data_IF_523733537776
#
_entry.id   IF_523733537776
#
_cell.length_a   1.000
_cell.length_b   1.000
_cell.length_c   1.000
_cell.angle_alpha   90.00
_cell.angle_beta   90.00
_cell.angle_gamma   90.00
#
_symmetry.space_group_name_H-M   'P 1'
#
loop_
_entity.id
_entity.type
_entity.pdbx_description
1 polymer ?
#
# COMPACT_ATOMS: atom_id res chain seq x y z
N UNK A 1 -20.78 -0.11 14.91
CA UNK A 1 -20.48 -0.73 13.19
C UNK A 1 -20.00 0.58 12.68
N UNK A 2 -20.66 1.24 12.58
CA UNK A 2 -20.11 2.83 11.79
C UNK A 2 -18.99 3.42 12.07
N UNK A 3 -18.85 3.64 13.38
CA UNK A 3 -17.67 4.16 14.02
C UNK A 3 -16.14 3.55 13.67
N UNK A 4 -16.16 2.16 13.63
CA UNK A 4 -15.31 0.97 13.51
C UNK A 4 -14.72 1.27 11.80
N UNK A 5 -15.93 1.21 10.78
CA UNK A 5 -15.11 1.35 9.53
C UNK A 5 -14.88 2.89 9.55
N UNK A 6 -15.82 3.91 9.86
CA UNK A 6 -15.10 4.81 9.23
C UNK A 6 -13.95 5.20 10.48
N UNK A 7 -12.69 4.70 11.12
CA UNK A 7 -11.57 4.77 11.93
C UNK A 7 -11.05 4.18 10.95
N UNK A 8 -10.99 2.60 10.33
CA UNK A 8 -10.78 1.83 9.56
C UNK A 8 -10.07 2.51 7.97
N UNK A 9 -11.74 2.80 7.35
CA UNK A 9 -11.42 3.72 6.78
C UNK A 9 -10.25 5.07 5.95
N UNK A 10 -10.02 5.72 7.73
CA UNK A 10 -9.58 6.97 7.83
C UNK A 10 -8.12 6.30 7.64
N UNK A 11 -7.51 5.50 8.53
CA UNK A 11 -6.08 4.82 8.78
C UNK A 11 -6.00 4.08 6.88
N UNK A 12 -7.03 3.38 6.43
CA UNK A 12 -6.08 3.35 5.17
C UNK A 12 -6.17 4.60 4.10
N UNK A 13 -6.98 5.39 4.27
CA UNK A 13 -7.02 6.93 3.81
C UNK A 13 -5.95 7.40 3.52
N UNK A 14 -5.27 7.46 4.93
CA UNK A 14 -4.08 8.19 5.02
C UNK A 14 -3.18 7.76 4.62
N UNK A 15 -2.87 6.32 4.85
CA UNK A 15 -1.46 5.54 4.82
C UNK A 15 -1.27 5.14 2.86
N UNK A 16 -2.58 5.63 2.57
CA UNK A 16 -2.33 5.45 0.91
C UNK A 16 -1.78 6.25 0.46
N UNK A 17 -2.13 7.51 0.94
CA UNK A 17 -1.78 9.00 0.81
C UNK A 17 -1.97 9.23 -0.77
N UNK A 18 -3.52 9.60 -1.11
CA UNK A 18 -3.78 9.94 -2.14
C UNK A 18 -3.66 10.85 -2.52
N UNK A 19 -2.68 11.88 -2.02
CA UNK A 19 -2.49 13.37 -2.48
C UNK A 19 -1.39 13.53 -3.45
N UNK A 20 -0.22 12.26 -2.51
CA UNK A 20 0.98 11.92 -2.94
C UNK A 20 0.97 11.10 -4.00
N UNK A 21 0.25 10.41 -3.74
CA UNK A 21 -0.14 8.86 -5.46
C UNK A 21 -0.73 10.02 -6.30
N UNK A 22 -1.65 11.03 -6.54
CA UNK A 22 -2.02 11.48 -7.81
C UNK A 22 -0.34 12.52 -7.85
N UNK A 23 -0.04 13.57 -6.83
CA UNK A 23 0.92 13.88 -7.70
C UNK A 23 2.14 13.56 -8.37
N UNK A 24 2.11 12.00 -7.44
CA UNK A 24 3.01 11.16 -8.43
C UNK A 24 2.71 10.89 -9.88
N UNK A 25 1.26 10.48 -10.09
CA UNK A 25 1.14 9.79 -11.34
C UNK A 25 0.78 11.03 -11.95
N UNK A 26 0.20 12.61 -12.01
CA UNK A 26 0.64 13.21 -12.88
C UNK A 26 1.54 13.50 -13.50
N UNK A 27 2.67 13.49 -12.77
CA UNK A 27 4.12 13.52 -12.94
C UNK A 27 4.59 12.50 -14.28
N UNK A 28 4.52 11.36 -13.66
CA UNK A 28 4.91 10.19 -14.65
C UNK A 28 4.42 9.89 -15.38
N UNK A 29 2.84 10.44 -15.66
CA UNK A 29 2.40 9.98 -16.83
C UNK A 29 1.75 11.22 -17.69
N UNK A 30 2.72 12.24 -17.70
CA UNK A 30 2.35 13.80 -18.13
C UNK A 30 2.61 13.86 -19.42
N UNK A 31 3.14 12.37 -20.46
CA UNK A 31 3.96 12.41 -21.69
C UNK A 31 2.65 11.17 -22.17
N UNK A 32 1.72 10.63 -21.49
CA UNK A 32 1.00 9.96 -22.02
C UNK A 32 -0.36 10.39 -22.38
N UNK A 33 -0.98 10.01 -23.86
CA UNK A 33 -2.23 9.83 -23.95
C UNK A 33 -3.14 9.64 -23.22
N UNK A 34 -4.72 10.39 -23.03
CA UNK A 34 -5.24 10.16 -21.73
C UNK A 34 -6.08 8.53 -22.30
N UNK A 35 -6.28 7.92 -23.39
CA UNK A 35 -6.22 6.97 -23.33
C UNK A 35 -5.20 5.55 -22.41
N UNK A 36 -4.33 6.11 -22.76
CA UNK A 36 -2.87 5.42 -22.23
C UNK A 36 -3.29 5.70 -20.64
N UNK A 37 -3.45 7.02 -20.27
CA UNK A 37 -2.82 7.70 -18.76
C UNK A 37 -4.28 6.74 -18.01
N UNK A 38 -5.52 6.42 -18.74
CA UNK A 38 -6.62 5.57 -18.18
C UNK A 38 -6.28 4.34 -17.91
N UNK A 39 -5.80 3.49 -18.79
CA UNK A 39 -5.56 2.39 -18.77
C UNK A 39 -3.98 1.91 -17.60
N UNK A 40 -3.22 2.90 -17.12
CA UNK A 40 -2.36 3.09 -16.22
C UNK A 40 -2.71 3.10 -14.87
N UNK A 41 -3.62 3.65 -15.07
CA UNK A 41 -4.88 4.42 -13.68
C UNK A 41 -5.14 3.30 -13.17
N UNK A 42 -5.98 2.44 -13.88
CA UNK A 42 -6.65 1.39 -14.18
C UNK A 42 -5.64 -0.37 -13.26
N UNK A 43 -4.54 -0.39 -14.03
CA UNK A 43 -3.62 -0.84 -13.94
C UNK A 43 -2.85 -0.84 -12.52
N UNK A 44 -2.54 0.78 -12.27
CA UNK A 44 -2.11 0.62 -10.80
C UNK A 44 -3.11 0.54 -9.95
N UNK A 45 -4.04 0.27 -9.70
CA UNK A 45 -5.03 0.25 -8.67
C UNK A 45 -5.31 -1.31 -8.43
N UNK A 46 -5.48 -1.87 -10.05
CA UNK A 46 -5.53 -2.97 -9.65
C UNK A 46 -4.31 -4.22 -8.95
N UNK A 47 -3.24 -3.60 -9.49
CA UNK A 47 -2.01 -4.11 -9.11
C UNK A 47 -1.80 -3.75 -7.15
N UNK A 48 -1.96 -2.43 -6.59
CA UNK A 48 -2.19 -1.89 -5.56
C UNK A 48 -3.07 -3.05 -4.44
N UNK A 49 -4.29 -3.16 -5.32
CA UNK A 49 -5.37 -3.97 -4.72
C UNK A 49 -4.78 -5.19 -4.03
N UNK A 50 -4.28 -6.06 -5.69
CA UNK A 50 -4.05 -7.09 -5.16
C UNK A 50 -2.53 -7.61 -4.03
N UNK A 51 -2.12 -6.43 -4.48
CA UNK A 51 -0.81 -6.57 -3.00
C UNK A 51 -1.13 -6.51 -1.53
N UNK A 52 -2.25 -5.05 -1.27
CA UNK A 52 -2.54 -5.27 -0.28
C UNK A 52 -3.88 -6.01 0.22
N UNK A 53 -4.66 -6.80 -0.64
CA UNK A 53 -5.61 -8.07 -0.67
C UNK A 53 -4.49 -9.26 0.23
N UNK A 54 -3.08 -9.59 -0.72
CA UNK A 54 -2.17 -10.67 -0.61
C UNK A 54 -1.73 -10.15 0.68
N UNK A 55 -1.43 -8.74 1.33
CA UNK A 55 -1.13 -8.22 2.99
C UNK A 55 -2.04 -8.70 3.44
N UNK A 56 -3.23 -8.95 3.44
CA UNK A 56 -4.30 -9.42 4.65
C UNK A 56 -4.32 -10.60 4.54
N UNK A 57 -4.26 -11.89 3.22
CA UNK A 57 -4.47 -12.81 3.76
C UNK A 57 -2.92 -13.67 4.34
N UNK A 58 -1.96 -13.08 3.78
CA UNK A 58 -0.62 -13.81 4.29
C UNK A 58 -0.41 -12.75 5.29
N UNK A 59 -0.17 -11.79 5.08
CA UNK A 59 0.33 -11.06 6.42
C UNK A 59 0.54 -11.98 8.16
N UNK A 60 -0.80 -11.95 8.60
CA UNK A 60 -1.10 -12.79 9.61
C UNK A 60 -0.61 -13.57 10.03
N UNK A 61 -0.37 -14.54 8.83
CA UNK A 61 0.05 -16.09 8.67
C UNK A 61 1.68 -15.81 8.69
N UNK A 62 2.28 -15.03 8.42
CA UNK A 62 3.62 -14.99 8.37
C UNK A 62 4.62 -14.33 9.73
N UNK A 63 3.33 -13.33 10.00
CA UNK A 63 3.98 -13.09 11.20
C UNK A 63 3.83 -14.49 12.84
N UNK A 64 2.91 -14.62 12.74
CA UNK A 64 2.51 -15.90 13.46
C UNK A 64 2.97 -17.23 12.94
N UNK A 65 4.50 -17.70 12.14
CA UNK A 65 4.92 -18.94 11.82
C UNK A 65 6.60 -17.78 12.36
N UNK A 66 6.64 -16.75 12.02
CA UNK A 66 7.66 -16.47 12.75
C UNK A 66 7.69 -15.99 14.20
N UNK A 67 6.67 -16.28 14.58
CA UNK A 67 6.48 -15.93 16.22
C UNK A 67 6.60 -14.82 17.12
N UNK A 68 6.51 -13.47 15.63
CA UNK A 68 6.48 -12.06 16.39
C UNK A 68 5.18 -11.51 16.61
N UNK A 69 5.43 -10.60 17.65
CA UNK A 69 4.23 -9.83 18.44
C UNK A 69 3.68 -8.93 17.38
N UNK A 70 2.16 -8.71 17.29
CA UNK A 70 1.69 -7.92 16.46
C UNK A 70 2.77 -6.26 16.52
N UNK A 71 3.09 -6.31 18.18
CA UNK A 71 3.59 -4.68 18.71
C UNK A 71 5.01 -4.54 18.01
N UNK A 72 5.34 -5.72 17.89
CA UNK A 72 6.74 -5.75 17.27
C UNK A 72 7.11 -5.78 15.73
N UNK A 73 6.09 -6.46 14.95
CA UNK A 73 5.68 -5.75 13.91
C UNK A 73 5.32 -4.01 13.88
N UNK A 74 4.66 -3.68 14.68
CA UNK A 74 4.13 -2.15 14.44
C UNK A 74 5.29 -1.71 14.44
N UNK A 75 6.14 -1.61 15.32
CA UNK A 75 7.45 -0.87 15.62
C UNK A 75 8.43 -0.81 14.24
N UNK A 76 8.50 -2.40 14.06
CA UNK A 76 9.29 -2.14 12.42
C UNK A 76 8.84 -1.81 11.07
N UNK A 77 7.82 -1.59 11.17
CA UNK A 77 6.60 -1.20 9.83
C UNK A 77 6.96 0.82 10.57
N UNK A 78 6.45 1.29 11.36
CA UNK A 78 6.86 1.87 11.94
C UNK A 78 8.35 2.76 11.32
N UNK A 79 9.04 2.27 11.73
CA UNK A 79 10.52 2.73 11.46
C UNK A 79 10.63 2.61 9.72
N UNK A 80 10.39 1.23 9.07
CA UNK A 80 10.02 1.59 7.68
C UNK A 80 9.43 2.87 7.07
N UNK A 81 8.20 2.91 7.55
CA UNK A 81 7.51 4.04 7.19
C UNK A 81 8.04 5.40 6.92
N UNK A 82 8.85 5.44 8.38
CA UNK A 82 9.34 7.48 8.78
C UNK A 82 10.95 7.04 7.53
N UNK A 83 11.13 6.03 7.43
CA UNK A 83 12.61 6.55 6.53
C UNK A 83 11.64 6.40 4.78
N UNK A 84 10.78 6.10 4.56
CA UNK A 84 10.08 5.84 3.30
C UNK A 84 9.88 7.24 3.11
N UNK A 85 9.38 8.05 4.07
CA UNK A 85 8.59 9.74 4.36
C UNK A 85 9.98 10.48 4.10
N UNK A 86 11.10 10.03 4.97
CA UNK A 86 12.30 10.50 4.80
C UNK A 86 12.88 10.66 3.31
N UNK A 87 12.75 9.44 2.54
CA UNK A 87 13.11 9.83 1.18
C UNK A 87 12.34 10.10 0.06
N UNK A 88 10.86 10.14 0.66
CA UNK A 88 10.39 11.06 -0.42
C UNK A 88 10.90 12.91 -0.23
N UNK A 89 11.42 13.03 0.91
CA UNK A 89 11.24 14.48 1.11
C UNK A 89 12.64 14.42 1.01
N UNK A 90 13.61 13.89 0.74
CA UNK A 90 14.86 14.64 0.74
C UNK A 90 15.53 13.33 -0.45
N UNK A 91 15.32 12.76 -1.02
CA UNK A 91 15.92 11.28 -1.70
C UNK A 91 15.12 12.09 -3.31
N UNK A 92 16.45 12.05 -4.20
CA UNK A 92 16.53 12.22 -5.84
C UNK A 92 16.04 10.97 -6.03
N UNK A 93 15.43 10.06 -6.20
CA UNK A 93 15.64 9.19 -6.56
C UNK A 93 14.63 8.65 -7.80
N UNK A 94 13.48 9.26 -7.80
CA UNK A 94 12.11 9.30 -8.23
C UNK A 94 12.37 9.33 -10.23
N UNK A 95 13.47 10.13 -10.54
CA UNK A 95 14.07 10.29 -11.81
C UNK A 95 14.65 9.20 -12.68
N UNK A 96 15.35 7.98 -11.54
CA UNK A 96 15.90 6.91 -12.17
C UNK A 96 14.73 5.83 -12.46
N UNK A 97 13.50 6.10 -11.99
CA UNK A 97 12.58 4.98 -12.11
C UNK A 97 12.04 5.06 -13.88
N UNK A 98 12.83 6.22 -14.69
CA UNK A 98 11.81 6.97 -15.69
C UNK A 98 12.89 5.94 -17.16
N UNK A 99 13.82 5.31 -16.08
CA UNK A 99 15.13 4.95 -17.30
C UNK A 99 15.44 2.86 -17.31
N UNK A 100 14.09 2.13 -17.03
CA UNK A 100 14.54 1.19 -17.14
C UNK A 100 12.94 0.92 -18.12
N UNK A 101 13.48 0.66 -19.32
CA UNK A 101 12.42 0.21 -20.54
C UNK A 101 11.84 -1.15 -20.51
N UNK A 102 11.70 -1.94 -19.74
CA UNK A 102 11.02 -3.23 -19.32
C UNK A 102 9.98 -2.89 -18.24
N UNK A 103 9.78 -2.13 -17.37
CA UNK A 103 8.91 -2.17 -16.42
C UNK A 103 7.70 -1.07 -16.66
N UNK A 104 6.91 -1.91 -16.82
CA UNK A 104 5.15 -1.02 -16.74
C UNK A 104 5.22 -0.14 -15.35
N UNK A 105 4.98 0.94 -15.87
CA UNK A 105 5.28 2.02 -15.40
C UNK A 105 3.88 2.05 -13.95
N UNK A 106 3.00 1.21 -14.62
CA UNK A 106 1.12 0.96 -13.37
C UNK A 106 2.10 0.12 -12.49
N UNK A 107 2.97 -0.71 -12.64
CA UNK A 107 3.42 -1.86 -11.43
C UNK A 107 4.36 -0.69 -10.74
N UNK A 108 5.61 -0.43 -11.24
CA UNK A 108 6.71 0.82 -10.34
C UNK A 108 7.06 1.57 -11.37
N UNK A 109 7.29 3.03 -10.65
CA UNK A 109 6.83 3.08 -9.32
C UNK A 109 5.48 3.10 -8.55
N UNK A 110 4.04 3.06 -9.67
CA UNK A 110 2.74 3.69 -9.47
C UNK A 110 2.21 3.27 -8.19
N UNK A 111 2.26 1.32 -8.75
CA UNK A 111 1.68 0.42 -7.80
C UNK A 111 2.17 0.27 -6.36
N UNK A 112 3.42 -0.80 -6.65
CA UNK A 112 4.53 0.11 -5.73
C UNK A 112 5.84 0.42 -6.02
N UNK A 113 6.05 1.25 -5.33
CA UNK A 113 5.83 1.24 -3.62
C UNK A 113 4.26 2.82 -3.24
N UNK A 114 4.14 3.40 -4.38
CA UNK A 114 3.50 4.83 -4.03
C UNK A 114 1.99 4.48 -4.12
N UNK A 115 1.53 3.69 -4.24
CA UNK A 115 -0.20 3.84 -4.01
C UNK A 115 -0.47 2.84 -2.27
N UNK A 116 0.44 1.19 -2.76
CA UNK A 116 0.59 0.07 -1.86
C UNK A 116 1.48 0.19 -0.95
N UNK A 117 1.64 1.50 -0.39
CA UNK A 117 2.53 2.25 0.21
C UNK A 117 3.38 1.05 1.64
N UNK A 118 4.44 1.15 2.18
CA UNK A 118 4.69 0.47 3.35
C UNK A 118 3.80 0.51 4.63
N UNK A 119 3.44 2.04 4.63
CA UNK A 119 2.50 1.93 5.83
C UNK A 119 1.03 1.34 5.55
N UNK A 120 0.41 1.74 4.16
CA UNK A 120 -0.90 0.84 3.94
C UNK A 120 -0.79 -0.59 4.38
N UNK A 121 0.43 -1.46 3.76
CA UNK A 121 0.74 -2.93 3.91
C UNK A 121 0.79 -3.07 5.32
N UNK A 122 1.34 -2.07 6.13
CA UNK A 122 1.51 -2.12 7.68
C UNK A 122 -0.01 -2.35 8.01
N UNK A 123 -0.72 -1.22 7.54
CA UNK A 123 -2.11 -1.00 8.30
C UNK A 123 -2.86 -1.89 7.95
N UNK A 124 -3.52 -2.39 6.89
CA UNK A 124 -4.26 -3.41 6.10
C UNK A 124 -3.82 -4.92 7.20
N UNK A 125 -2.52 -5.07 7.87
CA UNK A 125 -2.42 -6.29 8.74
C UNK A 125 -2.63 -6.12 9.50
N UNK A 126 -2.78 -4.63 10.65
CA UNK A 126 -2.95 -4.36 11.34
C UNK A 126 -4.70 -4.51 11.54
N UNK A 127 -5.18 -4.12 10.69
CA UNK A 127 -6.50 -4.30 10.86
C UNK A 127 -7.37 -5.25 10.78
N UNK A 128 -6.20 -6.01 10.06
CA UNK A 128 -7.19 -7.82 9.86
C UNK A 128 -6.64 -8.70 11.36
N UNK A 129 -6.59 -8.46 12.36
CA UNK A 129 -6.03 -9.26 13.70
C UNK A 129 -6.76 -9.96 13.58
N UNK A 130 -7.22 -11.35 13.44
CA UNK A 130 -7.52 -12.08 13.64
C UNK A 130 -8.02 -12.98 14.93
N UNK A 131 -7.39 -12.47 16.16
CA UNK A 131 -7.33 -12.75 17.45
C UNK A 131 -8.69 -12.53 18.04
N UNK A 132 -9.18 -11.19 17.51
CA UNK A 132 -10.64 -10.95 17.48
C UNK A 132 -11.64 -11.18 16.71
N UNK A 133 -11.81 -11.61 15.38
CA UNK A 133 -12.08 -12.08 14.79
C UNK A 133 -11.63 -13.57 14.61
N UNK A 134 -11.93 -14.55 14.44
CA UNK A 134 -11.67 -15.94 13.51
C UNK A 134 -12.09 -15.88 12.76
N UNK A 135 -11.24 -16.38 10.77
CA UNK A 135 -11.73 -16.16 9.83
C UNK A 135 -13.36 -17.09 9.76
N UNK A 136 -13.55 -17.70 10.47
CA UNK A 136 -15.26 -18.35 10.54
C UNK A 136 -16.11 -17.47 10.78
N UNK A 137 -15.98 -16.58 12.23
CA UNK A 137 -16.46 -15.56 12.00
C UNK A 137 -16.52 -14.54 11.09
N UNK A 138 -15.63 -14.26 10.00
CA UNK A 138 -15.98 -13.78 8.77
C UNK A 138 -16.21 -13.74 7.80
N UNK A 139 -16.55 -15.22 7.76
CA UNK A 139 -17.57 -16.08 6.31
C UNK A 139 -19.05 -15.81 6.14
N UNK A 140 -19.59 -15.89 8.33
CA UNK A 140 -20.50 -16.39 8.54
C UNK A 140 -21.58 -14.96 8.49
N UNK A 141 -21.18 -13.83 8.23
CA UNK A 141 -21.80 -12.61 8.29
C UNK A 141 -22.03 -11.86 6.70
#
# INVERSE_FOLDING_TARGET
MLEKLSQDALVIWATIDPIGTMALFAALTSHLTEQQRRKTAFKTVLYAACVLLASILVGQLILNAMGIRLVSFQLGGGIILFLFGLQMIFGNDFNKAQQDPGHDIAVFPLAIPATATPGAILAVILLTDNHIYPVVTQIGT
#
